data_IF_904821362083
#
_entry.id   IF_904821362083
#
_cell.length_a   1.000
_cell.length_b   1.000
_cell.length_c   1.000
_cell.angle_alpha   90.00
_cell.angle_beta   90.00
_cell.angle_gamma   90.00
#
_symmetry.space_group_name_H-M   'P 1'
#
loop_
_entity.id
_entity.type
_entity.pdbx_description
1 polymer ?
#
# COMPACT_ATOMS: atom_id res chain seq x y z
N UNK A 1 -15.84 12.71 -28.64
CA UNK A 1 -15.73 13.41 -27.36
C UNK A 1 -14.65 12.53 -26.30
N UNK A 2 -13.28 13.06 -26.30
CA UNK A 2 -12.15 12.05 -25.68
C UNK A 2 -12.78 12.35 -23.83
N UNK A 3 -12.93 12.01 -22.99
CA UNK A 3 -12.98 11.98 -21.73
C UNK A 3 -11.12 12.17 -21.83
N UNK A 4 -10.93 13.44 -20.71
CA UNK A 4 -9.56 13.44 -20.47
C UNK A 4 -10.24 12.44 -19.00
N UNK A 5 -8.80 11.39 -19.16
CA UNK A 5 -8.53 10.38 -18.27
C UNK A 5 -8.25 11.47 -16.83
N UNK A 6 -8.81 11.91 -16.08
CA UNK A 6 -8.61 12.68 -14.54
C UNK A 6 -7.21 12.93 -14.38
N UNK A 7 -6.67 13.54 -14.55
CA UNK A 7 -4.91 13.19 -13.83
C UNK A 7 -5.05 13.03 -12.66
N UNK A 8 -4.77 12.11 -12.07
CA UNK A 8 -4.57 11.90 -10.84
C UNK A 8 -3.27 12.90 -9.92
N UNK A 9 -3.79 12.92 -8.88
CA UNK A 9 -2.35 14.21 -7.94
C UNK A 9 -0.77 13.22 -7.96
N UNK A 10 -0.23 13.98 -8.18
CA UNK A 10 1.50 13.04 -7.81
C UNK A 10 1.84 13.05 -6.16
N UNK A 11 1.95 12.33 -5.66
CA UNK A 11 2.35 12.18 -4.27
C UNK A 11 3.49 11.25 -4.29
N UNK A 12 4.89 12.16 -3.76
CA UNK A 12 5.87 12.15 -3.39
C UNK A 12 6.34 12.26 -1.99
N UNK A 13 6.64 11.33 -1.32
CA UNK A 13 7.00 11.03 -0.02
C UNK A 13 8.76 10.17 0.58
N UNK A 14 9.09 10.59 1.49
CA UNK A 14 10.24 10.09 1.70
C UNK A 14 10.15 9.08 3.34
N UNK A 15 8.96 9.21 3.88
CA UNK A 15 8.94 8.12 4.78
C UNK A 15 7.44 7.78 4.96
N UNK A 16 7.02 6.50 5.45
CA UNK A 16 5.73 6.40 5.91
C UNK A 16 5.01 7.41 7.01
N UNK A 17 4.90 7.54 7.60
CA UNK A 17 4.31 8.80 9.03
C UNK A 17 3.79 9.57 7.58
N UNK A 18 4.28 10.44 6.48
CA UNK A 18 3.36 10.87 5.63
C UNK A 18 2.14 10.41 5.08
N UNK A 19 2.17 9.15 4.78
CA UNK A 19 1.14 8.26 4.46
C UNK A 19 0.15 8.44 5.25
N UNK A 20 0.32 8.61 6.56
CA UNK A 20 -0.80 8.13 7.53
C UNK A 20 -1.43 9.54 7.66
N UNK A 21 -0.52 11.15 7.95
CA UNK A 21 -0.93 12.04 8.09
C UNK A 21 -1.93 12.44 6.59
N UNK A 22 -1.74 12.06 5.68
CA UNK A 22 -2.58 12.19 4.45
C UNK A 22 -3.99 11.09 4.70
N UNK A 23 -3.49 10.22 4.70
CA UNK A 23 -5.14 9.28 5.55
C UNK A 23 -6.10 10.57 6.28
N UNK A 24 -5.32 10.57 7.39
CA UNK A 24 -5.93 11.35 8.40
C UNK A 24 -6.11 13.10 7.32
N UNK A 25 -5.87 13.57 7.25
CA UNK A 25 -5.84 14.73 6.10
C UNK A 25 -7.31 14.32 5.09
N UNK A 26 -7.23 13.42 4.39
CA UNK A 26 -8.74 13.07 3.88
C UNK A 26 -9.85 12.43 4.60
N UNK A 27 -9.18 11.67 5.59
CA UNK A 27 -10.47 11.33 6.85
C UNK A 27 -11.61 12.80 7.41
N UNK A 28 -10.32 13.67 7.53
CA UNK A 28 -11.11 15.17 8.21
C UNK A 28 -11.37 16.32 6.95
N UNK A 29 -10.94 16.37 5.70
CA UNK A 29 -11.88 16.89 5.25
C UNK A 29 -12.76 16.53 3.99
N UNK A 30 -12.76 15.17 4.02
CA UNK A 30 -13.64 14.23 3.22
C UNK A 30 -12.64 14.20 1.64
N UNK A 31 -12.99 13.63 0.62
CA UNK A 31 -12.26 12.92 0.01
C UNK A 31 -13.28 12.60 -1.77
N UNK A 32 -12.72 13.24 -2.88
CA UNK A 32 -13.63 12.39 -4.27
C UNK A 32 -12.31 10.98 -4.52
N UNK A 33 -13.21 9.89 -4.50
CA UNK A 33 -12.96 9.03 -5.10
C UNK A 33 -12.65 9.07 -6.67
N UNK A 34 -11.31 8.54 -6.93
CA UNK A 34 -11.00 8.22 -8.72
C UNK A 34 -10.57 7.04 -8.85
N UNK A 35 -10.55 5.88 -7.97
CA UNK A 35 -10.54 4.66 -8.37
C UNK A 35 -11.66 4.13 -7.84
N UNK A 36 -10.94 2.63 -7.86
CA UNK A 36 -11.90 1.29 -7.06
C UNK A 36 -12.18 1.44 -5.90
N UNK A 37 -11.32 1.96 -5.03
CA UNK A 37 -11.02 1.55 -3.38
C UNK A 37 -11.55 3.40 -2.47
N UNK A 38 -12.84 3.00 -1.75
CA UNK A 38 -12.58 4.24 -1.05
C UNK A 38 -11.19 4.29 0.23
N UNK A 39 -11.16 5.01 1.18
CA UNK A 39 -10.16 5.50 1.94
C UNK A 39 -9.88 4.45 2.96
N UNK A 40 -11.16 3.70 3.51
CA UNK A 40 -10.95 2.83 4.52
C UNK A 40 -10.47 1.31 3.92
N UNK A 41 -10.65 1.14 2.31
CA UNK A 41 -10.16 0.20 1.27
C UNK A 41 -9.38 0.13 1.37
N UNK A 42 -8.60 1.44 0.66
CA UNK A 42 -6.85 1.63 0.53
C UNK A 42 -6.20 1.28 1.85
N UNK A 43 -6.47 2.26 2.96
CA UNK A 43 -5.84 1.89 4.12
C UNK A 43 -6.23 0.16 4.77
N UNK A 44 -6.96 -0.14 4.88
CA UNK A 44 -7.08 -1.59 4.81
C UNK A 44 -6.11 -2.17 3.62
N UNK A 45 -6.29 -2.21 3.31
CA UNK A 45 -4.94 -2.67 1.61
C UNK A 45 -3.24 -2.65 2.27
N UNK A 46 -3.39 -1.85 2.57
CA UNK A 46 -2.17 -0.86 3.26
C UNK A 46 -1.60 -1.54 3.98
N UNK A 47 -2.59 -1.55 4.82
CA UNK A 47 -2.26 -2.40 6.39
C UNK A 47 -1.82 -3.71 6.23
N UNK A 48 -2.48 -4.71 5.27
CA UNK A 48 -2.56 -5.90 5.53
C UNK A 48 -1.59 -6.11 4.74
N UNK A 49 -0.64 -5.61 3.95
CA UNK A 49 0.13 -5.83 2.53
C UNK A 49 1.62 -5.36 3.81
N UNK A 50 1.17 -4.30 4.77
CA UNK A 50 2.62 -4.55 5.80
C UNK A 50 3.04 -5.29 6.96
N UNK A 51 1.46 -5.44 7.73
CA UNK A 51 1.45 -6.63 8.60
C UNK A 51 1.98 -7.79 8.15
N UNK A 52 2.23 -8.44 7.37
CA UNK A 52 2.78 -9.25 6.68
C UNK A 52 4.39 -9.52 7.30
N UNK A 53 5.03 -8.39 6.57
CA UNK A 53 6.38 -8.21 7.18
C UNK A 53 6.97 -8.65 8.29
N UNK A 54 5.69 -8.20 9.36
CA UNK A 54 5.81 -8.77 10.54
C UNK A 54 5.36 -9.99 10.86
N UNK A 55 4.05 -10.84 10.28
CA UNK A 55 3.37 -11.28 10.96
C UNK A 55 3.83 -12.57 10.22
N UNK A 56 4.32 -12.70 8.87
CA UNK A 56 4.52 -13.15 7.78
C UNK A 56 3.62 -13.61 7.28
N UNK A 57 3.84 -14.59 5.93
CA UNK A 57 2.79 -14.67 4.83
C UNK A 57 2.05 -15.80 5.15
N UNK A 58 1.12 -16.33 4.13
CA UNK A 58 0.55 -17.21 4.00
C UNK A 58 1.25 -18.20 3.61
N UNK A 59 1.45 -19.90 3.62
CA UNK A 59 2.08 -20.76 3.44
C UNK A 59 2.12 -20.97 2.07
N UNK A 60 0.82 -21.01 1.50
CA UNK A 60 0.79 -21.18 0.37
C UNK A 60 1.08 -19.84 -0.65
N UNK A 61 1.51 -19.17 -1.00
CA UNK A 61 2.80 -17.94 -0.93
C UNK A 61 4.11 -18.68 -1.55
N UNK A 62 4.70 -19.66 -0.64
CA UNK A 62 5.74 -20.79 -1.60
C UNK A 62 5.66 -21.10 -2.85
N UNK A 63 4.59 -21.85 -2.97
CA UNK A 63 3.93 -21.97 -4.36
C UNK A 63 4.58 -21.11 -5.59
N UNK A 64 4.88 -19.38 -5.40
CA UNK A 64 4.93 -18.65 -6.56
C UNK A 64 6.14 -17.95 -6.23
N UNK A 65 7.23 -19.20 -5.41
CA UNK A 65 8.74 -18.55 -5.44
C UNK A 65 9.41 -18.78 -6.47
N UNK A 66 9.24 -19.87 -7.56
CA UNK A 66 10.12 -19.78 -8.84
C UNK A 66 10.11 -18.28 -9.88
N UNK A 67 8.98 -17.80 -9.06
CA UNK A 67 8.64 -16.66 -9.86
C UNK A 67 9.44 -15.27 -9.48
N UNK A 68 9.85 -15.24 -8.68
CA UNK A 68 10.03 -14.47 -7.05
C UNK A 68 11.59 -13.12 -8.22
N UNK A 69 12.11 -14.62 -9.28
CA UNK A 69 13.50 -13.31 -9.68
C UNK A 69 13.05 -12.75 -10.71
N UNK A 70 12.14 -12.82 -11.53
CA UNK A 70 11.32 -12.59 -12.29
C UNK A 70 10.17 -10.70 -11.51
N UNK A 71 9.70 -11.22 -10.78
CA UNK A 71 8.94 -10.47 -10.15
C UNK A 71 9.88 -9.02 -9.65
N UNK A 72 10.96 -9.78 -8.84
CA UNK A 72 11.81 -8.59 -8.11
C UNK A 72 12.21 -7.92 -9.12
N UNK A 73 12.74 -8.74 -10.82
CA UNK A 73 13.62 -7.68 -11.43
C UNK A 73 12.64 -6.93 -12.28
N UNK A 74 11.48 -6.56 -12.37
CA UNK A 74 10.13 -6.34 -13.45
C UNK A 74 9.66 -5.43 -12.34
N UNK A 75 9.30 -5.19 -10.63
CA UNK A 75 7.86 -4.84 -10.83
C UNK A 75 8.55 -4.11 -9.08
N UNK A 76 9.48 -4.07 -8.66
CA UNK A 76 10.31 -3.64 -7.88
C UNK A 76 10.86 -2.53 -7.98
N UNK A 77 11.70 -2.51 -9.42
CA UNK A 77 12.20 -1.15 -9.81
C UNK A 77 10.56 -0.28 -9.73
N UNK A 78 9.66 -0.32 -10.41
CA UNK A 78 8.44 0.09 -10.65
C UNK A 78 8.19 0.82 -9.45
N UNK A 79 7.74 -0.25 -8.33
CA UNK A 79 7.29 -0.05 -6.96
C UNK A 79 8.00 1.52 -6.42
N UNK A 80 9.55 1.43 -6.59
CA UNK A 80 10.54 2.58 -5.87
C UNK A 80 10.17 3.31 -7.24
N UNK A 81 9.91 3.54 -8.21
CA UNK A 81 9.87 4.59 -9.17
C UNK A 81 8.37 5.50 -8.75
N UNK A 82 7.56 4.86 -7.84
CA UNK A 82 6.61 5.22 -8.00
C UNK A 82 5.23 4.83 -9.22
N UNK A 83 5.84 4.13 -9.98
CA UNK A 83 4.94 3.72 -11.41
C UNK A 83 4.85 2.26 -11.11
N UNK A 84 4.02 1.94 -9.87
CA UNK A 84 3.35 0.66 -10.07
C UNK A 84 1.82 1.10 -10.90
N UNK A 85 2.40 -0.57 -11.18
CA UNK A 85 1.10 -1.06 -12.67
C UNK A 85 0.24 -0.79 -12.04
N UNK A 86 -0.94 -0.54 -12.69
CA UNK A 86 -3.00 -0.55 -11.74
C UNK A 86 -3.42 -1.76 -12.64
N UNK A 87 -4.56 -2.35 -12.21
CA UNK A 87 -5.08 -3.14 -12.42
C UNK A 87 -5.10 -4.25 -11.98
N UNK A 88 -3.59 -4.69 -11.31
CA UNK A 88 -3.37 -6.21 -11.38
C UNK A 88 -4.08 -7.00 -10.57
N UNK A 89 -4.38 -8.39 -10.86
CA UNK A 89 -5.38 -9.24 -9.75
C UNK A 89 -4.49 -9.23 -8.03
N UNK A 90 -4.87 -8.74 -7.18
CA UNK A 90 -4.08 -9.64 -6.01
C UNK A 90 -4.35 -10.64 -5.22
N UNK A 91 -4.05 -11.24 -4.50
CA UNK A 91 -4.75 -12.46 -4.04
C UNK A 91 -5.76 -11.88 -3.12
N UNK A 92 -6.95 -12.74 -2.54
CA UNK A 92 -8.26 -12.17 -2.11
C UNK A 92 -7.81 -11.73 -0.39
N UNK A 93 -6.96 -12.08 0.07
CA UNK A 93 -6.62 -11.77 1.57
C UNK A 93 -6.24 -10.39 1.11
N UNK A 94 -5.69 -9.66 0.36
CA UNK A 94 -5.34 -8.42 0.02
C UNK A 94 -6.39 -7.29 -0.52
N UNK A 95 -7.85 -8.14 -0.77
CA UNK A 95 -8.69 -7.21 -1.24
C UNK A 95 -9.49 -7.09 -0.09
N UNK A 96 -9.98 -5.22 -0.03
CA UNK A 96 -10.70 -5.21 0.91
C UNK A 96 -12.02 -5.39 0.51
N UNK A 97 -13.35 -5.80 1.76
CA UNK A 97 -14.62 -5.73 1.72
C UNK A 97 -15.01 -4.18 1.24
N UNK A 98 -16.13 -4.41 1.49
CA UNK A 98 -17.13 -3.09 0.42
C UNK A 98 -17.73 -2.79 1.39
N UNK A 99 -18.08 -2.98 3.05
CA UNK A 99 -18.31 -2.09 3.80
C UNK A 99 -17.71 -1.64 5.01
N UNK A 100 -16.46 -1.24 4.80
CA UNK A 100 -15.50 -1.13 5.38
C UNK A 100 -15.58 0.75 5.79
N UNK A 101 -15.56 0.68 7.10
CA UNK A 101 -15.93 2.72 7.70
C UNK A 101 -14.10 2.88 7.99
N UNK A 102 -14.10 4.17 7.03
CA UNK A 102 -12.91 5.16 6.53
C UNK A 102 -12.53 5.59 7.53
N UNK A 103 -12.51 5.83 9.10
CA UNK A 103 -12.22 6.11 10.19
C UNK A 103 -11.51 5.41 10.86
N UNK A 104 -12.34 4.19 10.71
CA UNK A 104 -11.54 2.59 11.63
C UNK A 104 -10.14 2.40 10.97
N UNK A 105 -10.28 1.92 9.60
CA UNK A 105 -9.24 2.04 8.82
C UNK A 105 -8.21 2.13 8.51
N UNK A 106 -8.66 4.09 8.73
CA UNK A 106 -7.41 5.30 8.81
C UNK A 106 -6.49 5.33 9.88
N UNK A 107 -7.30 4.67 11.41
CA UNK A 107 -7.03 4.17 12.82
C UNK A 107 -6.12 3.21 12.78
N UNK A 108 -6.76 1.71 11.88
CA UNK A 108 -5.53 0.56 12.15
C UNK A 108 -4.66 0.88 11.10
N UNK A 109 -4.60 2.01 10.24
CA UNK A 109 -3.36 1.93 9.28
C UNK A 109 -2.36 2.88 9.89
N UNK A 110 -2.82 3.46 11.17
CA UNK A 110 -1.75 4.55 11.63
C UNK A 110 -1.34 3.39 12.70
N UNK A 111 -1.90 2.73 13.93
CA UNK A 111 -1.51 1.65 14.38
C UNK A 111 -0.73 0.84 13.97
N UNK A 112 -0.47 0.09 12.62
CA UNK A 112 0.01 -0.89 12.05
C UNK A 112 1.36 -0.01 11.35
N UNK A 113 1.48 1.20 10.85
CA UNK A 113 2.66 1.40 10.57
C UNK A 113 3.76 2.53 12.19
N UNK A 114 2.90 2.49 12.82
CA UNK A 114 3.66 2.55 14.55
C UNK A 114 4.37 1.19 14.76
N UNK A 115 3.25 -0.05 14.59
CA UNK A 115 3.62 -1.23 14.72
C UNK A 115 5.31 -1.38 13.78
N UNK A 116 4.89 -1.34 12.72
CA UNK A 116 6.10 -1.56 11.57
C UNK A 116 7.66 -0.91 12.14
N UNK A 117 7.41 0.70 12.31
CA UNK A 117 8.34 1.45 12.57
C UNK A 117 8.96 0.96 13.95
N UNK A 118 8.55 0.51 14.66
CA UNK A 118 8.86 0.06 16.15
C UNK A 118 9.12 -1.12 16.50
N UNK A 119 9.23 -1.98 15.51
CA UNK A 119 9.43 -3.79 15.67
C UNK A 119 11.19 -3.92 15.08
N UNK A 120 11.43 -4.78 16.51
CA UNK A 120 12.79 -4.64 16.29
C UNK A 120 13.38 -6.21 15.46
N UNK A 121 12.58 -6.92 15.41
CA UNK A 121 12.80 -8.27 14.77
C UNK A 121 13.37 -8.07 13.78
N UNK A 122 13.57 -8.88 12.60
CA UNK A 122 13.81 -9.18 10.99
C UNK A 122 12.11 -9.43 10.57
N UNK A 123 11.93 -8.98 9.26
CA UNK A 123 10.83 -9.40 8.71
C UNK A 123 11.13 -10.11 7.87
N UNK A 124 10.02 -11.07 7.63
CA UNK A 124 9.39 -12.57 6.96
C UNK A 124 9.81 -11.96 5.42
N UNK A 125 11.09 -12.63 4.76
CA UNK A 125 10.96 -12.89 3.51
C UNK A 125 9.65 -12.29 2.65
N UNK A 126 9.42 -11.24 1.75
CA UNK A 126 8.47 -10.74 1.02
C UNK A 126 8.11 -11.80 -0.18
N UNK A 127 7.29 -12.58 -0.32
CA UNK A 127 6.38 -13.40 -1.35
C UNK A 127 7.46 -13.22 -2.91
N UNK A 128 7.54 -12.30 -3.38
CA UNK A 128 7.48 -11.73 -4.57
C UNK A 128 9.22 -11.00 -4.58
N UNK A 129 9.98 -10.28 -3.41
CA UNK A 129 10.68 -9.84 -3.54
C UNK A 129 11.72 -10.53 -2.77
N UNK A 130 11.83 -11.28 -2.11
CA UNK A 130 12.45 -12.15 -1.10
C UNK A 130 12.89 -11.49 0.36
N UNK A 131 14.00 -11.64 0.56
CA UNK A 131 14.48 -10.70 2.06
C UNK A 131 14.75 -9.37 1.02
N UNK A 132 14.15 -8.15 2.17
CA UNK A 132 14.54 -6.67 2.06
C UNK A 132 14.99 -6.59 3.46
N UNK A 133 16.05 -5.22 3.44
CA UNK A 133 16.38 -4.70 4.30
C UNK A 133 15.13 -4.05 5.27
N UNK A 134 15.26 -3.27 6.20
CA UNK A 134 14.03 -2.09 6.54
C UNK A 134 14.41 -0.98 5.97
N UNK A 135 14.94 -0.26 4.98
CA UNK A 135 15.07 0.85 4.54
C UNK A 135 14.38 0.17 3.64
N UNK A 136 14.50 -0.45 3.34
CA UNK A 136 13.66 -0.81 1.42
C UNK A 136 12.68 -1.10 1.81
N UNK A 137 12.44 -1.89 2.42
CA UNK A 137 10.67 -2.31 3.19
C UNK A 137 10.12 -0.83 3.49
N UNK A 138 10.35 -0.47 4.47
CA UNK A 138 9.89 1.29 4.59
C UNK A 138 10.00 1.49 3.07
N UNK A 139 10.76 2.16 2.18
CA UNK A 139 10.39 2.40 0.86
C UNK A 139 9.38 2.01 0.24
N UNK A 140 9.21 1.21 -0.30
CA UNK A 140 8.33 0.07 -0.69
C UNK A 140 6.89 0.51 -0.01
N UNK A 141 6.89 0.44 1.06
CA UNK A 141 5.37 0.73 1.80
C UNK A 141 5.09 2.29 1.47
N UNK A 142 6.03 3.26 2.14
CA UNK A 142 6.09 4.80 1.51
C UNK A 142 5.55 4.45 -0.10
N UNK A 143 6.02 4.54 -0.67
CA UNK A 143 5.83 4.06 -2.37
C UNK A 143 4.48 3.55 -2.81
N UNK A 144 4.33 2.63 -2.12
CA UNK A 144 3.03 1.30 -2.10
C UNK A 144 1.76 2.90 -1.88
N UNK A 145 1.98 3.69 -0.51
CA UNK A 145 1.07 3.97 0.31
C UNK A 145 0.72 5.35 -0.92
N UNK A 146 1.77 5.69 -1.82
CA UNK A 146 1.39 7.00 -2.58
C UNK A 146 1.06 6.71 -3.89
N UNK A 147 0.97 5.31 -4.34
CA UNK A 147 -0.05 4.63 -4.96
C UNK A 147 -1.31 4.48 -5.29
N UNK A 148 -1.92 4.17 -3.81
CA UNK A 148 -2.87 3.67 -3.67
C UNK A 148 -3.41 5.94 -3.27
N UNK A 149 -3.24 6.31 -1.98
CA UNK A 149 -3.57 7.56 -1.78
C UNK A 149 -4.09 8.59 -2.79
N UNK A 150 -3.10 8.18 -4.12
CA UNK A 150 -3.30 9.35 -4.98
C UNK A 150 -4.40 9.04 -6.17
N UNK A 151 -5.23 7.73 -5.67
CA UNK A 151 -6.88 8.22 -6.36
C UNK A 151 -7.42 8.59 -5.44
N UNK A 152 -7.39 9.36 -4.43
CA UNK A 152 -8.51 9.98 -3.35
C UNK A 152 -7.80 11.25 -3.41
N UNK A 153 -8.73 12.32 -3.78
CA UNK A 153 -8.67 13.84 -4.00
C UNK A 153 -9.68 14.72 -2.91
N UNK A 154 -8.48 15.20 -1.90
CA UNK A 154 -9.16 16.24 -0.86
C UNK A 154 -10.21 17.05 -1.34
N UNK A 155 -11.25 17.14 -0.64
CA UNK A 155 -12.59 18.21 -0.96
C UNK A 155 -12.02 19.26 -0.05
N UNK A 156 -12.17 20.18 -0.78
CA UNK A 156 -11.37 21.61 -0.26
C UNK A 156 -12.48 22.43 0.65
#
# INVERSE_FOLDING_TARGET
MTESNPQLRALHWTDLPSAVREAEDLLASGYMQMGNWTLGQACFHLRVVQDCAIDGYPWYFALFAPLRPIVRRTLLPRVLAGNSPRGIPTTSIYVPGNDLDDSVEVAAFAESTARLLNHSGPYHPHPGFGRLDREMCEKIYTRHAAHHLRFLCPKT
#
